data_IF_880135330760
#
_entry.id   IF_880135330760
#
_cell.length_a   1.000
_cell.length_b   1.000
_cell.length_c   1.000
_cell.angle_alpha   90.00
_cell.angle_beta   90.00
_cell.angle_gamma   90.00
#
_symmetry.space_group_name_H-M   'P 1'
#
loop_
_entity.id
_entity.type
_entity.pdbx_description
1 polymer ?
#
# COMPACT_ATOMS: atom_id res chain seq x y z
N UNK A 1 -17.82 -53.33 29.16
CA UNK A 1 -17.34 -52.02 29.14
C UNK A 1 -16.33 -51.41 29.99
N UNK A 2 -15.09 -51.61 30.11
CA UNK A 2 -14.16 -51.18 31.06
C UNK A 2 -13.63 -49.49 31.07
N UNK A 3 -13.89 -49.39 31.63
CA UNK A 3 -14.07 -47.82 32.28
C UNK A 3 -12.75 -47.22 32.16
N UNK A 4 -12.17 -45.97 31.53
CA UNK A 4 -11.37 -44.89 31.35
C UNK A 4 -10.76 -44.17 32.79
N UNK A 5 -9.81 -45.04 33.18
CA UNK A 5 -9.52 -44.21 34.45
C UNK A 5 -9.25 -42.78 34.38
N UNK A 6 -9.63 -42.14 35.49
CA UNK A 6 -9.41 -40.96 35.54
C UNK A 6 -7.76 -40.45 35.63
N UNK A 7 -7.73 -39.23 34.40
CA UNK A 7 -6.40 -38.53 34.15
C UNK A 7 -6.48 -37.54 36.08
N UNK A 8 -5.51 -38.14 37.14
CA UNK A 8 -5.12 -37.38 38.20
C UNK A 8 -4.38 -35.79 37.81
N UNK A 9 -5.71 -34.85 37.97
CA UNK A 9 -5.41 -33.58 38.41
C UNK A 9 -4.82 -33.77 39.59
N UNK A 10 -3.28 -33.46 39.50
CA UNK A 10 -2.32 -33.20 40.76
C UNK A 10 -0.83 -33.84 40.68
N UNK A 11 -0.78 -34.27 39.41
CA UNK A 11 1.05 -34.70 39.38
C UNK A 11 1.17 -33.07 39.36
N UNK A 12 1.99 -32.94 40.16
CA UNK A 12 3.40 -31.93 39.44
C UNK A 12 3.82 -32.30 37.90
N UNK A 13 3.84 -31.43 37.75
CA UNK A 13 4.88 -31.24 35.97
C UNK A 13 6.30 -32.27 36.18
N UNK A 14 6.28 -33.16 36.28
CA UNK A 14 7.48 -33.98 36.37
C UNK A 14 8.56 -33.73 34.92
N UNK A 15 9.55 -33.43 35.76
CA UNK A 15 10.72 -33.04 35.07
C UNK A 15 10.90 -33.91 33.80
N UNK A 16 10.87 -33.28 32.45
CA UNK A 16 10.72 -34.02 31.12
C UNK A 16 12.51 -34.36 30.88
N UNK A 17 12.47 -35.25 30.01
CA UNK A 17 14.19 -35.47 29.47
C UNK A 17 13.78 -34.78 28.34
N UNK A 18 14.91 -34.22 28.04
CA UNK A 18 15.04 -33.55 26.80
C UNK A 18 14.78 -34.40 25.49
N UNK A 19 15.24 -35.71 25.46
CA UNK A 19 14.93 -36.49 24.04
C UNK A 19 13.70 -37.01 24.50
N UNK A 20 12.89 -37.36 25.61
CA UNK A 20 11.69 -37.45 25.77
C UNK A 20 10.38 -37.57 23.97
N UNK A 21 9.33 -38.61 24.08
CA UNK A 21 8.51 -38.07 23.44
C UNK A 21 7.74 -36.74 23.37
N UNK A 22 7.23 -36.80 25.05
CA UNK A 22 6.42 -35.69 25.90
C UNK A 22 7.43 -34.56 25.09
N UNK A 23 8.78 -34.34 25.44
CA UNK A 23 9.27 -33.13 24.85
C UNK A 23 9.48 -32.69 23.67
N UNK A 24 9.42 -33.71 22.69
CA UNK A 24 9.27 -33.73 21.24
C UNK A 24 7.78 -32.93 21.00
N UNK A 25 7.04 -33.18 21.55
CA UNK A 25 5.70 -32.76 21.55
C UNK A 25 5.60 -31.68 21.92
N UNK A 26 6.15 -31.29 23.16
CA UNK A 26 5.96 -29.49 23.71
C UNK A 26 6.45 -28.98 23.06
N UNK A 27 7.64 -29.22 22.35
CA UNK A 27 8.27 -28.59 20.88
C UNK A 27 7.64 -28.11 20.27
N UNK A 28 7.17 -29.51 19.31
CA UNK A 28 6.48 -29.22 18.15
C UNK A 28 5.20 -27.85 18.75
N UNK A 29 4.03 -28.13 19.96
CA UNK A 29 3.45 -27.44 20.00
C UNK A 29 3.85 -25.59 20.28
N UNK A 30 5.01 -26.11 20.98
CA UNK A 30 5.52 -24.26 20.83
C UNK A 30 5.70 -23.66 19.89
N UNK A 31 6.42 -24.45 18.80
CA UNK A 31 6.70 -24.04 17.16
C UNK A 31 5.27 -23.85 16.68
N UNK A 32 4.89 -24.51 16.91
CA UNK A 32 3.14 -24.51 16.15
C UNK A 32 2.55 -22.79 16.67
N UNK A 33 2.61 -22.12 17.89
CA UNK A 33 1.84 -21.39 18.97
C UNK A 33 2.77 -20.17 18.56
N UNK A 34 4.34 -19.92 18.19
CA UNK A 34 5.24 -19.50 17.41
C UNK A 34 4.91 -18.72 16.27
N UNK A 35 4.79 -19.65 15.37
CA UNK A 35 3.89 -19.30 14.57
C UNK A 35 2.62 -18.59 13.91
N UNK A 36 2.25 -18.78 14.41
CA UNK A 36 0.15 -18.46 15.40
C UNK A 36 0.55 -17.09 15.83
N UNK A 37 1.34 -16.92 16.70
CA UNK A 37 1.76 -15.65 17.24
C UNK A 37 3.01 -14.53 16.13
N UNK A 38 3.15 -15.28 15.48
CA UNK A 38 4.13 -14.45 14.32
C UNK A 38 3.17 -14.00 13.39
N UNK A 39 2.06 -14.46 12.25
CA UNK A 39 1.38 -14.16 11.85
C UNK A 39 -0.04 -12.94 12.49
N UNK A 40 -0.03 -13.56 13.74
CA UNK A 40 -1.19 -12.21 14.58
C UNK A 40 0.21 -10.88 14.70
N UNK A 41 1.02 -10.95 14.66
CA UNK A 41 1.80 -10.08 14.65
C UNK A 41 1.88 -9.35 13.24
N UNK A 42 2.13 -9.74 12.16
CA UNK A 42 2.55 -9.39 11.17
C UNK A 42 1.43 -8.89 10.55
N UNK A 43 0.21 -9.05 10.84
CA UNK A 43 -0.96 -8.67 10.40
C UNK A 43 -1.58 -7.67 11.45
N UNK A 44 -1.34 -7.47 12.79
CA UNK A 44 -1.64 -6.04 13.72
C UNK A 44 -0.57 -5.62 13.07
N UNK A 45 0.89 -5.83 12.64
CA UNK A 45 1.64 -4.56 12.26
C UNK A 45 0.80 -4.03 10.89
N UNK A 46 0.51 -4.88 9.74
CA UNK A 46 -0.31 -4.24 8.96
C UNK A 46 -1.34 -3.23 8.88
N UNK A 47 -2.09 -3.26 9.86
CA UNK A 47 -3.35 -2.71 10.49
C UNK A 47 -2.67 -1.79 11.37
N UNK A 48 -1.67 -1.35 12.03
CA UNK A 48 -0.86 -0.59 12.87
C UNK A 48 -0.43 0.43 11.69
N UNK A 49 0.05 -0.05 10.54
CA UNK A 49 0.95 0.94 9.64
C UNK A 49 -0.13 1.70 8.80
N UNK A 50 -1.23 1.08 8.20
CA UNK A 50 -2.54 1.78 7.69
C UNK A 50 -3.09 3.07 8.77
N UNK A 51 -3.17 2.29 10.07
CA UNK A 51 -4.01 3.19 11.02
C UNK A 51 -3.08 4.53 11.07
N UNK A 52 -2.18 4.89 11.24
CA UNK A 52 -0.54 5.44 11.17
C UNK A 52 -0.96 6.51 10.63
N UNK A 53 -0.91 6.15 9.11
CA UNK A 53 -1.15 6.82 7.86
C UNK A 53 -2.06 7.72 8.02
N UNK A 54 -3.17 6.58 8.16
CA UNK A 54 -5.19 7.62 8.37
C UNK A 54 -4.72 8.89 9.54
N UNK A 55 -4.08 8.34 10.66
CA UNK A 55 -3.95 9.39 11.88
C UNK A 55 -3.59 10.70 11.27
N UNK A 56 -2.18 10.06 10.56
CA UNK A 56 -1.80 11.72 10.23
C UNK A 56 -2.37 12.29 9.25
N UNK A 57 -3.54 11.56 7.86
CA UNK A 57 -4.25 12.25 7.45
C UNK A 57 -5.41 12.84 8.28
N UNK A 58 -5.87 12.58 9.35
CA UNK A 58 -6.92 13.34 9.94
C UNK A 58 -6.73 14.09 10.89
N UNK A 59 -5.25 14.27 11.24
CA UNK A 59 -4.68 15.18 12.13
C UNK A 59 -4.31 16.49 11.00
N UNK A 60 -3.94 16.10 9.85
CA UNK A 60 -3.50 17.44 9.16
C UNK A 60 -4.84 18.20 7.92
N UNK A 61 -6.22 17.38 8.46
CA UNK A 61 -7.44 18.05 7.61
C UNK A 61 -7.80 19.18 8.43
N UNK A 62 -8.30 20.11 8.00
CA UNK A 62 -9.15 21.25 7.78
C UNK A 62 -10.36 20.96 8.90
N UNK A 63 -10.63 21.32 10.04
CA UNK A 63 -12.09 20.90 10.80
C UNK A 63 -13.06 21.89 10.38
N UNK A 64 -12.56 22.82 9.35
CA UNK A 64 -13.51 23.94 8.83
C UNK A 64 -14.15 23.47 7.46
N UNK A 65 -13.63 22.74 6.41
CA UNK A 65 -13.60 22.72 5.20
C UNK A 65 -14.87 21.24 5.02
N UNK A 66 -16.10 21.48 4.19
CA UNK A 66 -16.89 20.10 4.22
C UNK A 66 -16.66 19.59 2.82
N UNK A 67 -16.14 20.45 1.87
CA UNK A 67 -15.59 19.36 0.71
C UNK A 67 -14.26 19.42 0.18
N UNK A 68 -13.01 18.60 -0.14
CA UNK A 68 -11.82 19.04 -0.72
C UNK A 68 -11.59 18.53 -1.89
N UNK A 69 -11.33 19.65 -2.69
CA UNK A 69 -11.00 19.18 -4.01
C UNK A 69 -10.24 18.22 -4.24
N UNK A 70 -10.30 17.84 -5.74
CA UNK A 70 -9.08 16.85 -6.23
C UNK A 70 -7.70 17.59 -6.12
N UNK A 71 -7.01 19.36 -6.39
CA UNK A 71 -6.02 19.36 -5.96
C UNK A 71 -6.03 19.90 -4.38
N UNK A 72 -6.76 19.93 -3.85
CA UNK A 72 -6.44 20.13 -2.03
C UNK A 72 -6.24 18.84 -1.70
N UNK A 73 -6.47 17.52 -2.19
CA UNK A 73 -6.03 16.13 -1.85
C UNK A 73 -4.47 16.13 -2.79
N UNK A 74 -4.37 16.19 -3.49
CA UNK A 74 -2.79 16.54 -3.91
C UNK A 74 -2.01 16.96 -3.20
N UNK A 75 -2.33 18.17 -2.91
CA UNK A 75 -1.85 18.70 -2.26
C UNK A 75 -1.44 18.75 -0.57
N UNK A 76 -2.25 18.34 0.15
CA UNK A 76 -2.09 17.08 0.82
C UNK A 76 -1.37 15.83 1.02
N UNK A 77 -1.36 15.16 0.10
CA UNK A 77 -0.05 14.07 -0.32
C UNK A 77 1.01 14.64 -0.08
N UNK A 78 1.12 15.55 -0.94
CA UNK A 78 2.71 16.34 -0.77
C UNK A 78 3.00 16.63 0.33
N UNK A 79 2.38 17.41 1.24
CA UNK A 79 2.32 17.31 2.93
C UNK A 79 3.02 15.91 3.51
N UNK A 80 1.88 14.97 2.99
CA UNK A 80 2.25 13.33 3.62
C UNK A 80 3.71 12.85 3.36
N UNK A 81 4.09 13.52 1.91
CA UNK A 81 5.43 12.56 1.02
C UNK A 81 6.28 13.45 1.90
N UNK A 82 6.63 14.81 2.19
CA UNK A 82 7.16 15.69 2.75
C UNK A 82 7.47 15.59 4.44
N UNK A 83 6.74 14.47 4.62
CA UNK A 83 6.34 14.43 6.07
C UNK A 83 8.01 14.37 7.29
N UNK A 84 9.09 13.45 6.23
CA UNK A 84 10.14 13.35 6.96
C UNK A 84 11.64 14.62 6.79
N UNK A 85 11.23 15.54 5.80
CA UNK A 85 11.90 16.77 5.72
C UNK A 85 12.76 17.17 6.86
N UNK A 86 11.96 17.90 7.98
CA UNK A 86 12.53 18.20 8.85
C UNK A 86 13.11 16.82 9.75
N UNK A 87 13.09 15.83 9.90
CA UNK A 87 14.03 14.72 10.85
C UNK A 87 15.34 14.50 9.72
N UNK A 88 15.04 14.03 8.09
CA UNK A 88 16.36 14.42 7.85
C UNK A 88 17.25 15.76 7.62
N UNK A 89 16.46 16.93 7.45
CA UNK A 89 17.32 17.91 7.25
C UNK A 89 18.30 17.84 8.84
N UNK A 90 17.78 17.39 9.70
CA UNK A 90 18.11 17.19 11.24
C UNK A 90 19.68 16.44 11.63
N UNK A 91 19.10 15.32 10.53
CA UNK A 91 20.23 14.25 10.42
C UNK A 91 21.40 14.58 9.54
N UNK A 92 21.46 15.43 8.57
CA UNK A 92 22.30 16.18 7.86
C UNK A 92 23.06 17.18 8.63
N UNK A 93 22.52 18.05 9.05
CA UNK A 93 23.12 19.42 9.82
C UNK A 93 24.30 18.13 11.27
N UNK A 94 22.94 17.30 11.82
CA UNK A 94 24.08 16.78 12.65
C UNK A 94 25.43 15.91 12.38
N UNK A 95 25.43 15.82 11.14
CA UNK A 95 26.21 14.93 10.48
C UNK A 95 27.22 15.53 9.89
N UNK A 96 26.76 16.82 9.09
CA UNK A 96 28.06 18.02 8.74
C UNK A 96 28.69 18.86 9.85
N UNK A 97 28.25 18.51 11.22
CA UNK A 97 29.66 19.33 11.94
C UNK A 97 30.23 18.17 12.60
N UNK A 98 29.69 17.01 12.38
CA UNK A 98 30.71 15.98 13.34
C UNK A 98 31.37 14.80 11.89
N UNK A 99 31.73 15.54 10.88
CA UNK A 99 32.45 14.73 9.94
C UNK A 99 33.62 13.62 10.59
N UNK A 100 34.61 14.12 11.45
CA UNK A 100 35.67 13.39 11.84
C UNK A 100 35.05 12.04 12.91
N UNK A 101 33.90 12.12 12.84
CA UNK A 101 33.37 11.37 14.27
C UNK A 101 32.28 10.27 13.62
N UNK A 102 32.61 9.57 12.24
CA UNK A 102 31.81 8.65 11.72
C UNK A 102 30.18 9.20 11.88
N UNK A 103 29.61 8.60 10.46
CA UNK A 103 28.19 9.34 9.90
C UNK A 103 27.13 8.43 11.60
N UNK A 104 26.10 9.08 12.32
CA UNK A 104 25.61 8.62 12.76
C UNK A 104 24.21 8.47 12.06
N UNK A 105 23.18 7.67 12.56
CA UNK A 105 21.64 7.82 11.91
C UNK A 105 22.12 6.84 10.69
N UNK A 106 22.86 6.56 10.07
CA UNK A 106 22.84 6.43 8.26
C UNK A 106 21.54 5.24 8.27
N UNK A 107 21.60 3.98 9.37
CA UNK A 107 20.64 2.73 9.22
C UNK A 107 18.29 3.51 8.89
N UNK A 108 18.42 4.60 9.54
CA UNK A 108 17.25 5.58 10.12
C UNK A 108 17.14 6.40 8.93
N UNK A 109 18.13 6.80 8.28
CA UNK A 109 18.07 8.07 6.93
C UNK A 109 17.95 6.98 6.18
N UNK A 110 18.66 5.80 5.51
CA UNK A 110 18.36 4.93 4.35
C UNK A 110 16.54 4.66 4.75
N UNK A 111 16.43 3.97 5.48
CA UNK A 111 15.11 3.64 5.98
C UNK A 111 13.70 4.88 5.31
N UNK A 112 14.27 5.93 5.93
CA UNK A 112 13.37 6.84 5.62
C UNK A 112 13.52 7.34 4.00
N UNK A 113 14.74 7.43 3.24
CA UNK A 113 14.56 7.70 2.39
C UNK A 113 14.11 6.95 0.87
N UNK A 114 14.65 5.41 1.16
CA UNK A 114 13.80 4.28 0.67
C UNK A 114 11.96 4.48 0.88
N UNK A 115 11.83 4.64 2.10
CA UNK A 115 10.03 4.76 2.21
C UNK A 115 9.78 5.73 1.50
N UNK A 116 10.53 7.06 1.19
CA UNK A 116 9.86 8.80 0.38
C UNK A 116 10.16 7.97 -0.95
N UNK A 117 10.66 7.17 -1.58
CA UNK A 117 11.06 6.73 -2.83
C UNK A 117 9.94 6.14 -3.02
N UNK A 118 10.10 4.93 -2.13
CA UNK A 118 8.60 3.93 -2.69
C UNK A 118 7.10 4.53 -2.96
N UNK A 119 7.19 5.61 -1.67
CA UNK A 119 5.74 6.32 -1.64
C UNK A 119 5.64 7.68 -2.57
N UNK A 120 6.65 8.06 -3.07
CA UNK A 120 6.48 8.85 -4.10
C UNK A 120 6.26 8.57 -5.86
N UNK A 121 7.11 6.71 -6.06
CA UNK A 121 6.77 6.29 -7.23
C UNK A 121 5.34 5.71 -7.03
N UNK A 122 4.88 5.56 -6.02
CA UNK A 122 3.64 5.32 -5.99
C UNK A 122 2.57 6.28 -6.49
N UNK A 123 2.79 7.21 -5.88
CA UNK A 123 1.93 8.80 -6.47
C UNK A 123 2.09 8.96 -8.09
N UNK A 124 3.35 8.71 -8.65
CA UNK A 124 3.32 9.14 -9.95
C UNK A 124 2.89 8.10 -10.87
N UNK A 125 2.75 6.73 -10.26
CA UNK A 125 2.84 5.98 -11.14
C UNK A 125 1.09 5.47 -10.63
N UNK A 126 0.91 4.49 -10.32
CA UNK A 126 -0.79 3.90 -10.20
C UNK A 126 -1.33 4.46 -9.18
N UNK A 127 -1.02 5.63 -8.42
CA UNK A 127 -1.69 6.88 -7.25
C UNK A 127 -1.41 6.42 -6.19
N UNK A 128 -1.29 7.12 -4.73
CA UNK A 128 -1.34 6.45 -3.47
C UNK A 128 -2.67 6.89 -3.11
N UNK A 129 -2.67 5.23 -2.42
CA UNK A 129 -4.10 5.04 -1.45
C UNK A 129 -4.62 5.82 0.04
N UNK A 130 -5.62 6.80 0.04
CA UNK A 130 -5.80 7.90 1.00
C UNK A 130 -7.60 7.60 0.86
N UNK A 131 -7.46 7.98 2.31
CA UNK A 131 -9.17 8.45 2.36
C UNK A 131 -9.64 8.87 1.66
N UNK A 132 -11.01 8.64 1.43
CA UNK A 132 -11.68 9.51 0.67
C UNK A 132 -12.22 10.83 1.35
N UNK A 133 -11.72 11.45 0.83
CA UNK A 133 -12.08 12.98 1.22
C UNK A 133 -12.67 13.82 0.10
N UNK A 134 -12.65 13.64 -0.67
CA UNK A 134 -13.74 14.27 -1.88
C UNK A 134 -14.91 14.04 -1.97
N UNK A 135 -15.87 12.69 -1.14
CA UNK A 135 -16.66 12.67 -0.88
C UNK A 135 -17.12 13.48 0.63
N UNK A 136 -18.61 14.08 0.99
CA UNK A 136 -18.87 14.80 2.04
C UNK A 136 -19.02 13.78 2.88
N UNK A 137 -19.66 12.74 2.77
CA UNK A 137 -20.30 11.62 3.70
C UNK A 137 -19.13 10.98 4.21
N UNK A 138 -18.19 10.15 3.35
CA UNK A 138 -16.83 9.74 3.65
C UNK A 138 -15.60 10.70 4.28
N UNK A 139 -16.16 11.68 4.40
CA UNK A 139 -15.16 12.89 5.22
C UNK A 139 -16.04 13.04 6.94
N UNK A 140 -17.59 13.17 6.79
CA UNK A 140 -17.74 12.89 8.13
C UNK A 140 -17.11 11.79 8.84
N UNK A 141 -17.76 10.50 8.25
CA UNK A 141 -17.19 8.95 9.02
C UNK A 141 -15.82 9.52 9.26
N UNK A 142 -14.75 9.87 8.45
CA UNK A 142 -13.50 9.92 8.40
C UNK A 142 -12.94 10.74 9.56
N UNK A 143 -13.94 11.90 9.66
CA UNK A 143 -13.45 13.01 11.14
C UNK A 143 -13.93 12.27 12.41
N UNK A 144 -15.21 11.61 12.42
CA UNK A 144 -15.50 10.99 13.64
C UNK A 144 -14.98 9.51 13.91
N UNK A 145 -14.30 9.71 13.25
CA UNK A 145 -13.05 8.24 13.29
C UNK A 145 -12.25 7.97 14.73
N UNK A 146 -12.61 7.51 15.75
CA UNK A 146 -12.30 7.21 16.68
C UNK A 146 -10.61 6.78 16.90
N UNK A 147 -10.00 6.65 15.78
CA UNK A 147 -8.20 5.47 15.75
C UNK A 147 -8.68 4.19 16.00
N UNK A 148 -9.98 3.31 16.30
CA UNK A 148 -10.28 2.62 16.25
C UNK A 148 -9.43 1.18 14.94
N UNK A 149 -8.84 0.87 15.41
CA UNK A 149 -8.25 -0.27 13.95
C UNK A 149 -9.62 -0.86 13.42
N UNK A 150 -10.54 -1.29 13.98
CA UNK A 150 -11.62 -2.39 13.87
C UNK A 150 -12.92 -1.57 12.83
N UNK A 151 -12.49 -0.57 12.74
CA UNK A 151 -13.57 0.05 11.85
C UNK A 151 -12.80 0.91 10.57
N UNK A 152 -11.35 0.43 10.34
CA UNK A 152 -10.68 0.81 9.34
C UNK A 152 -11.61 0.33 8.15
N UNK A 153 -11.93 -0.96 7.93
CA UNK A 153 -12.33 -1.39 6.79
C UNK A 153 -14.13 -0.56 6.06
N UNK A 154 -14.54 0.29 7.06
CA UNK A 154 -15.92 1.33 6.94
C UNK A 154 -15.32 2.25 6.27
N UNK A 155 -13.90 2.77 6.64
CA UNK A 155 -13.15 3.68 5.98
C UNK A 155 -12.93 3.63 4.10
N UNK A 156 -14.01 4.48 3.15
CA UNK A 156 -13.32 4.20 2.14
C UNK A 156 -12.40 4.71 1.53
N UNK A 157 -11.54 3.87 1.13
CA UNK A 157 -10.05 4.70 0.52
C UNK A 157 -10.29 4.50 -0.99
N UNK A 158 -9.57 5.66 -1.41
CA UNK A 158 -9.12 6.40 -3.09
C UNK A 158 -7.95 6.42 -3.49
N UNK A 159 -7.52 6.07 -4.54
CA UNK A 159 -6.27 6.33 -4.74
C UNK A 159 -6.64 7.57 -5.68
N UNK A 160 -5.34 8.64 -5.48
CA UNK A 160 -5.27 9.37 -6.43
C UNK A 160 -3.42 9.62 -6.70
N UNK A 161 -3.36 10.08 -8.11
CA UNK A 161 -2.26 10.16 -8.84
C UNK A 161 -1.76 11.42 -8.82
N UNK A 162 -0.33 11.80 -9.25
CA UNK A 162 -0.46 13.47 -9.43
C UNK A 162 -1.08 14.12 -10.84
N UNK A 163 -1.14 13.25 -11.62
CA UNK A 163 -1.99 13.62 -12.37
C UNK A 163 -3.26 14.13 -12.25
N UNK A 164 -4.05 14.03 -10.96
CA UNK A 164 -5.44 14.36 -10.71
C UNK A 164 -4.95 16.07 -10.21
N UNK A 165 -4.22 16.52 -10.17
CA UNK A 165 -4.32 17.66 -9.68
C UNK A 165 -4.28 18.77 -11.01
N UNK A 166 -4.12 18.09 -11.99
CA UNK A 166 -4.02 19.00 -13.30
C UNK A 166 -5.68 18.38 -13.69
N UNK A 167 -6.43 19.53 -13.99
CA UNK A 167 -7.82 19.45 -14.97
C UNK A 167 -7.26 19.16 -16.29
N UNK A 168 -7.45 17.12 -16.62
CA UNK A 168 -7.70 16.92 -17.58
C UNK A 168 -8.58 17.92 -18.38
N UNK A 169 -8.97 18.26 -19.58
CA UNK A 169 -10.13 18.98 -20.51
C UNK A 169 -10.45 17.90 -21.10
N UNK A 170 -11.29 17.19 -20.36
CA UNK A 170 -12.53 16.72 -20.79
C UNK A 170 -12.88 16.36 -22.30
N UNK A 171 -11.95 15.98 -23.26
CA UNK A 171 -13.23 15.56 -24.62
C UNK A 171 -14.65 14.96 -24.35
N UNK A 172 -15.35 16.15 -24.26
CA UNK A 172 -16.66 15.55 -24.11
C UNK A 172 -16.90 14.36 -25.21
N UNK A 173 -17.21 13.02 -24.84
CA UNK A 173 -17.78 11.97 -25.87
C UNK A 173 -19.13 12.49 -25.89
N UNK A 174 -19.85 13.36 -27.16
CA UNK A 174 -20.58 13.52 -27.72
C UNK A 174 -21.23 11.96 -27.96
N UNK A 175 -22.12 11.74 -27.18
CA UNK A 175 -23.19 10.03 -26.91
C UNK A 175 -24.27 10.51 -27.93
N UNK A 176 -24.05 10.41 -29.18
CA UNK A 176 -25.10 10.26 -30.16
C UNK A 176 -25.84 8.96 -30.24
N UNK A 177 -27.07 9.29 -29.61
CA UNK A 177 -27.96 8.45 -29.38
C UNK A 177 -28.75 8.49 -31.09
N UNK A 178 -28.75 7.54 -31.96
CA UNK A 178 -29.19 7.92 -32.99
C UNK A 178 -30.43 6.21 -33.02
N UNK A 179 -31.65 6.80 -32.22
CA UNK A 179 -32.68 5.57 -32.54
C UNK A 179 -32.82 5.65 -34.07
N UNK A 180 -33.21 4.28 -34.36
CA UNK A 180 -32.92 4.14 -35.95
C UNK A 180 -34.18 4.11 -36.70
N UNK A 181 -33.50 4.22 -38.28
CA UNK A 181 -34.67 3.58 -39.42
C UNK A 181 -33.98 2.70 -40.86
N UNK A 182 -34.75 1.69 -40.93
CA UNK A 182 -34.41 1.16 -42.19
C UNK A 182 -34.14 1.36 -43.30
N UNK A 183 -33.06 1.46 -44.48
CA UNK A 183 -33.94 1.86 -46.28
C UNK A 183 -32.53 1.81 -46.72
N UNK A 184 -32.00 0.82 -47.44
CA UNK A 184 -32.12 1.45 -48.69
C UNK A 184 -31.10 1.94 -50.04
N UNK A 185 -30.44 1.02 -50.89
CA UNK A 185 -29.64 1.39 -52.25
C UNK A 185 -28.40 2.04 -52.27
N UNK A 186 -27.28 1.43 -53.11
CA UNK A 186 -26.14 2.03 -54.09
C UNK A 186 -24.72 2.56 -53.52
N UNK A 187 -23.52 2.80 -54.09
CA UNK A 187 -23.79 1.87 -55.26
C UNK A 187 -22.23 2.68 -55.60
N UNK A 188 -21.14 2.34 -56.09
CA UNK A 188 -19.31 2.81 -56.71
C UNK A 188 -18.84 3.63 -55.40
N UNK A 189 -17.79 3.46 -55.07
CA UNK A 189 -16.35 3.06 -56.36
C UNK A 189 -14.88 3.53 -55.36
N UNK A 190 -14.05 2.43 -55.79
CA UNK A 190 -12.71 2.94 -56.42
C UNK A 190 -11.78 3.75 -55.45
N UNK A 191 -10.40 3.42 -55.69
CA UNK A 191 -9.35 3.73 -55.20
C UNK A 191 -8.82 3.21 -53.74
N UNK A 192 -7.94 2.29 -53.65
CA UNK A 192 -6.77 1.51 -54.24
C UNK A 192 -5.51 2.09 -53.67
N UNK A 193 -4.64 1.05 -53.03
CA UNK A 193 -3.21 1.02 -52.82
C UNK A 193 -2.75 1.63 -51.40
N UNK A 194 -2.11 0.97 -50.68
CA UNK A 194 -0.35 0.44 -50.86
C UNK A 194 -0.30 -0.69 -49.59
N UNK A 195 0.58 -1.70 -49.74
CA UNK A 195 0.85 -2.54 -49.22
C UNK A 195 2.39 -2.03 -48.20
N UNK A 196 2.31 -2.16 -47.13
CA UNK A 196 3.93 -2.53 -46.22
C UNK A 196 3.78 -3.75 -45.92
N UNK A 197 4.14 -4.82 -46.15
CA UNK A 197 4.63 -5.81 -45.03
C UNK A 197 6.05 -5.06 -44.78
N UNK A 198 6.68 -5.38 -43.62
CA UNK A 198 8.51 -5.67 -42.49
C UNK A 198 7.99 -6.40 -41.51
N UNK A 199 7.95 -7.75 -41.72
CA UNK A 199 8.79 -8.91 -41.02
C UNK A 199 9.60 -8.38 -39.36
N UNK A 200 9.14 -9.66 -39.03
CA UNK A 200 10.10 -10.10 -37.40
C UNK A 200 11.38 -9.96 -37.60
N UNK A 201 11.82 -9.07 -36.39
CA UNK A 201 13.56 -9.40 -36.48
C UNK A 201 13.46 -9.86 -34.83
N UNK A 202 13.70 -11.50 -34.38
CA UNK A 202 14.10 -11.85 -33.24
C UNK A 202 15.64 -12.08 -32.90
N UNK A 203 16.14 -11.98 -32.13
CA UNK A 203 17.16 -11.82 -31.98
C UNK A 203 17.91 -12.62 -30.51
N UNK A 204 18.32 -13.61 -30.61
CA UNK A 204 18.48 -14.28 -29.24
C UNK A 204 20.52 -14.00 -29.47
N UNK A 205 20.68 -13.42 -28.11
CA UNK A 205 22.24 -13.56 -27.74
C UNK A 205 22.70 -14.34 -26.35
N UNK A 206 22.90 -15.54 -26.33
CA UNK A 206 23.61 -16.59 -25.67
C UNK A 206 24.73 -16.05 -24.81
N UNK A 207 24.65 -15.73 -23.53
CA UNK A 207 26.23 -16.60 -22.96
C UNK A 207 27.87 -15.33 -23.10
N UNK A 208 27.71 -14.81 -22.01
CA UNK A 208 28.93 -15.42 -21.36
C UNK A 208 28.87 -15.37 -19.66
N UNK A 209 29.72 -16.15 -18.89
CA UNK A 209 30.01 -16.73 -17.64
C UNK A 209 31.30 -16.40 -17.49
N UNK A 210 31.66 -15.51 -16.55
CA UNK A 210 32.98 -15.09 -16.24
C UNK A 210 33.00 -16.10 -15.16
N UNK A 211 34.51 -16.69 -14.36
CA UNK A 211 35.14 -17.37 -13.60
C UNK A 211 35.58 -16.18 -12.07
#
# INVERSE_FOLDING_TARGET
PKALKGKGAGREKKVVHPYSRKAAQITRESHKQEKKEKLKNEKALRLNLIGEKLQWFQSHLDPQKVKYSKKDACNLIERYLNRFSSELEQIELHNSIKDRQGRRHCSRETVIKQTMERERQQYEGYGLEIPDIITASNLKTFREWDFDLKKLPNIKMRKICANDAIPRKCKKKTTVTVDGDLGDLGDLGDLGDLDLKDEASDSDEEMTAVA
#
